data_IF_422484280312
#
_entry.id   IF_422484280312
#
_cell.length_a   1.000
_cell.length_b   1.000
_cell.length_c   1.000
_cell.angle_alpha   90.00
_cell.angle_beta   90.00
_cell.angle_gamma   90.00
#
_symmetry.space_group_name_H-M   'P 1'
#
loop_
_entity.id
_entity.type
_entity.pdbx_description
1 polymer ?
#
# COMPACT_ATOMS: atom_id res chain seq x y z
N UNK A 1 -13.31 -16.20 -24.81
CA UNK A 1 -14.01 -15.49 -23.50
C UNK A 1 -13.01 -15.07 -22.49
N UNK A 2 -12.50 -13.90 -21.86
CA UNK A 2 -11.49 -14.22 -21.08
C UNK A 2 -12.24 -14.63 -19.23
N UNK A 3 -11.93 -15.57 -18.66
CA UNK A 3 -12.59 -15.83 -17.58
C UNK A 3 -11.66 -15.63 -16.13
N UNK A 4 -10.91 -14.95 -16.70
CA UNK A 4 -9.63 -13.73 -15.43
C UNK A 4 -10.09 -12.14 -15.38
N UNK A 5 -10.29 -12.44 -13.80
CA UNK A 5 -10.22 -10.67 -13.69
C UNK A 5 -8.77 -10.30 -12.36
N UNK A 6 -8.69 -9.13 -12.65
CA UNK A 6 -7.77 -8.78 -11.50
C UNK A 6 -8.84 -8.00 -10.09
N UNK A 7 -8.40 -8.01 -9.31
CA UNK A 7 -8.91 -7.28 -8.11
C UNK A 7 -7.61 -6.99 -7.30
N UNK A 8 -8.14 -4.93 -7.15
CA UNK A 8 -6.74 -4.41 -6.53
C UNK A 8 -7.44 -3.68 -5.10
N UNK A 9 -7.05 -4.29 -4.17
CA UNK A 9 -7.30 -3.98 -2.58
C UNK A 9 -6.09 -3.11 -1.97
N UNK A 10 -7.12 -2.15 -1.93
CA UNK A 10 -6.26 -0.80 -1.07
C UNK A 10 -7.39 -0.87 0.12
N UNK A 11 -6.60 -0.29 1.19
CA UNK A 11 -7.21 0.45 2.11
C UNK A 11 -7.84 1.24 2.01
N UNK A 12 -7.36 2.11 0.93
CA UNK A 12 -8.48 2.99 0.52
C UNK A 12 -7.88 4.52 1.33
N UNK A 13 -8.41 5.70 0.92
CA UNK A 13 -8.13 7.04 1.06
C UNK A 13 -8.96 8.08 1.08
N UNK A 14 -9.63 8.63 2.37
CA UNK A 14 -10.83 9.53 2.13
C UNK A 14 -10.55 11.13 1.14
N UNK A 15 -9.62 11.26 0.83
CA UNK A 15 -9.43 12.80 0.77
C UNK A 15 -8.85 12.69 -1.30
N UNK A 16 -9.52 13.34 -2.07
CA UNK A 16 -9.30 13.48 -3.55
C UNK A 16 -7.36 13.57 -3.69
N UNK A 17 -6.88 14.60 -2.55
CA UNK A 17 -5.64 14.78 -3.35
C UNK A 17 -4.52 13.59 -3.08
N UNK A 18 -4.98 12.27 -1.98
CA UNK A 18 -4.07 11.40 -2.51
C UNK A 18 -4.63 10.30 -2.93
N UNK A 19 -5.82 10.62 -3.97
CA UNK A 19 -6.07 9.83 -4.77
C UNK A 19 -4.92 9.24 -5.98
N UNK A 20 -4.23 9.80 -6.07
CA UNK A 20 -3.08 9.74 -6.96
C UNK A 20 -2.03 8.72 -6.93
N UNK A 21 -1.35 8.17 -5.73
CA UNK A 21 -0.97 6.76 -5.07
C UNK A 21 -2.42 6.23 -5.54
N UNK A 22 -3.36 5.78 -5.28
CA UNK A 22 -3.97 4.56 -5.86
C UNK A 22 -4.11 4.12 -7.45
N UNK A 23 -4.65 5.54 -7.61
CA UNK A 23 -4.98 6.17 -9.31
C UNK A 23 -3.81 5.54 -10.36
N UNK A 24 -3.05 5.70 -10.12
CA UNK A 24 -1.52 5.69 -10.54
C UNK A 24 -1.00 4.11 -10.43
N UNK A 25 -1.15 3.73 -9.50
CA UNK A 25 -1.24 1.86 -9.63
C UNK A 25 -2.21 1.22 -9.70
N UNK A 26 -3.66 1.49 -10.25
CA UNK A 26 -4.29 1.12 -10.66
C UNK A 26 -4.21 0.91 -12.67
N UNK A 27 -3.93 2.07 -13.05
CA UNK A 27 -3.86 2.67 -14.45
C UNK A 27 -2.52 1.92 -14.68
N UNK A 28 -1.59 1.72 -14.25
CA UNK A 28 -0.21 0.64 -14.70
C UNK A 28 -0.57 -0.26 -14.43
N UNK A 29 -1.47 -1.07 -13.40
CA UNK A 29 -1.83 -2.22 -13.56
C UNK A 29 -2.76 -2.61 -14.77
N UNK A 30 -4.23 -1.68 -15.08
CA UNK A 30 -4.62 -1.74 -16.86
C UNK A 30 -3.70 -1.86 -17.58
N UNK A 31 -2.36 -1.23 -18.15
CA UNK A 31 -1.62 -1.23 -18.63
C UNK A 31 -0.98 -2.56 -19.25
N UNK A 32 -0.62 -3.05 -18.04
CA UNK A 32 0.17 -3.81 -18.03
C UNK A 32 -0.76 -5.64 -18.52
N UNK A 33 -1.87 -5.54 -18.01
CA UNK A 33 -2.83 -7.06 -17.76
C UNK A 33 -3.75 -6.39 -19.22
N UNK A 34 -3.40 -5.49 -19.37
CA UNK A 34 -4.77 -5.22 -20.86
C UNK A 34 -4.75 -6.55 -21.86
N UNK A 35 -5.82 -7.37 -22.38
CA UNK A 35 -7.35 -7.14 -21.94
C UNK A 35 -7.94 -7.37 -19.92
N UNK A 36 -7.30 -8.31 -19.90
CA UNK A 36 -7.87 -8.78 -18.31
C UNK A 36 -8.48 -7.68 -17.71
N UNK A 37 -9.78 -7.42 -17.23
CA UNK A 37 -10.58 -6.62 -16.46
C UNK A 37 -9.95 -6.23 -15.40
N UNK A 38 -9.48 -5.13 -14.58
CA UNK A 38 -9.18 -4.72 -12.94
C UNK A 38 -10.03 -3.78 -12.05
N UNK A 39 -10.83 -4.38 -11.46
CA UNK A 39 -11.68 -3.54 -10.23
C UNK A 39 -10.61 -3.09 -9.28
N UNK A 40 -10.88 -1.77 -8.75
CA UNK A 40 -10.83 -1.43 -7.62
C UNK A 40 -11.25 -1.99 -6.09
N UNK A 41 -10.77 -2.39 -5.45
CA UNK A 41 -11.68 -2.72 -4.18
C UNK A 41 -11.14 -1.63 -2.99
N UNK A 42 -11.90 -1.24 -2.06
CA UNK A 42 -11.28 -0.54 -0.90
C UNK A 42 -11.74 -1.22 0.39
N UNK A 43 -10.48 -1.40 1.52
CA UNK A 43 -11.07 -2.99 2.61
C UNK A 43 -11.33 -2.01 3.48
N UNK A 44 -11.01 -0.65 3.56
CA UNK A 44 -11.84 0.63 4.87
C UNK A 44 -13.28 0.52 4.84
N UNK A 45 -13.98 -0.19 5.69
CA UNK A 45 -15.98 0.56 5.34
C UNK A 45 -15.89 1.95 5.89
N UNK A 46 -15.23 2.67 6.31
CA UNK A 46 -15.09 4.50 6.76
C UNK A 46 -14.65 4.84 5.39
N UNK A 47 -13.58 4.80 5.12
CA UNK A 47 -12.94 5.37 3.61
C UNK A 47 -14.69 4.91 2.60
N UNK A 48 -15.19 3.87 2.38
CA UNK A 48 -16.01 3.46 1.34
C UNK A 48 -17.18 4.38 2.05
N UNK A 49 -17.45 4.54 3.25
CA UNK A 49 -18.86 5.22 3.36
C UNK A 49 -18.72 6.71 2.87
N UNK A 50 -17.29 7.01 3.68
CA UNK A 50 -17.16 8.65 3.14
C UNK A 50 -17.56 8.49 1.46
N UNK A 51 -17.15 8.05 0.59
CA UNK A 51 -17.28 8.37 -1.08
C UNK A 51 -18.55 8.07 -1.25
N UNK A 52 -19.62 6.86 -0.36
CA UNK A 52 -20.88 7.33 -0.89
C UNK A 52 -21.38 8.09 -0.50
N UNK A 53 -21.32 8.71 1.02
CA UNK A 53 -21.65 9.80 1.03
C UNK A 53 -21.51 11.11 0.28
N UNK A 54 -20.17 11.37 -0.68
CA UNK A 54 -20.06 12.69 -1.66
C UNK A 54 -21.30 11.91 -2.87
N UNK A 55 -20.88 10.71 -3.31
CA UNK A 55 -21.85 10.60 -4.26
C UNK A 55 -23.27 11.18 -4.61
N UNK A 56 -24.09 10.98 -3.17
CA UNK A 56 -25.44 11.36 -2.86
C UNK A 56 -25.48 13.03 -3.19
N UNK A 57 -23.85 13.81 -3.09
CA UNK A 57 -23.92 14.95 -3.19
C UNK A 57 -23.60 15.49 -4.64
N UNK A 58 -24.53 15.85 -5.43
CA UNK A 58 -24.44 16.05 -6.82
C UNK A 58 -23.32 17.35 -7.10
N UNK A 59 -23.04 18.58 -6.36
CA UNK A 59 -22.69 19.77 -6.44
C UNK A 59 -21.39 19.54 -6.09
N UNK A 60 -21.16 18.33 -4.97
CA UNK A 60 -19.54 18.18 -4.89
C UNK A 60 -19.13 17.18 -5.55
N UNK A 61 -19.93 16.47 -6.29
CA UNK A 61 -19.48 15.57 -7.29
C UNK A 61 -18.80 16.27 -8.82
N UNK A 62 -19.59 17.35 -8.93
CA UNK A 62 -19.61 18.61 -9.72
C UNK A 62 -18.16 19.41 -9.32
N UNK A 63 -17.94 19.42 -8.60
CA UNK A 63 -16.68 20.66 -7.99
C UNK A 63 -15.57 19.76 -7.99
N UNK A 64 -15.77 18.33 -7.81
CA UNK A 64 -14.30 17.24 -7.75
C UNK A 64 -14.19 16.05 -9.30
N UNK A 65 -14.32 17.03 -10.63
CA UNK A 65 -14.14 15.85 -11.46
C UNK A 65 -13.46 15.35 -11.46
N UNK A 66 -11.64 15.51 -11.16
CA UNK A 66 -10.81 14.48 -11.05
C UNK A 66 -10.85 13.53 -9.87
N UNK A 67 -11.69 13.14 -9.55
CA UNK A 67 -12.32 11.79 -9.15
C UNK A 67 -12.90 11.23 -9.65
N UNK A 68 -12.21 9.54 -9.85
CA UNK A 68 -12.93 8.73 -11.08
C UNK A 68 -14.52 8.43 -10.10
N UNK A 69 -14.92 8.05 -11.27
CA UNK A 69 -16.58 7.25 -10.78
C UNK A 69 -16.60 6.06 -10.44
N UNK A 70 -15.13 5.35 -10.46
CA UNK A 70 -14.92 4.15 -9.84
C UNK A 70 -14.67 4.05 -8.24
N UNK A 71 -14.15 5.32 -7.95
CA UNK A 71 -14.04 5.78 -6.42
C UNK A 71 -15.10 5.90 -5.74
N UNK A 72 -16.01 6.97 -6.39
CA UNK A 72 -17.06 7.30 -5.67
C UNK A 72 -18.41 6.14 -5.76
N UNK A 73 -18.19 4.82 -6.83
CA UNK A 73 -19.14 3.71 -6.37
C UNK A 73 -18.45 2.84 -5.40
N UNK A 74 -16.99 3.25 -5.19
CA UNK A 74 -15.94 2.04 -4.57
C UNK A 74 -16.93 0.79 -3.91
N UNK A 75 -16.49 -0.64 -3.71
CA UNK A 75 -17.13 -1.57 -3.07
C UNK A 75 -16.12 -1.91 -2.65
N UNK A 76 -16.19 -2.90 -1.24
CA UNK A 76 -15.27 -4.06 -0.58
C UNK A 76 -14.62 -5.15 -1.51
N UNK A 77 -13.77 -5.75 -1.18
CA UNK A 77 -13.44 -6.97 -1.63
C UNK A 77 -14.33 -8.04 -2.13
N UNK A 78 -14.86 -8.20 -0.76
CA UNK A 78 -16.24 -9.30 -1.05
C UNK A 78 -17.15 -8.99 -2.07
N UNK A 79 -17.66 -7.78 -1.85
CA UNK A 79 -18.52 -7.20 -2.66
C UNK A 79 -18.17 -6.99 -4.33
N UNK A 80 -16.82 -6.72 -4.65
CA UNK A 80 -16.32 -6.60 -5.86
C UNK A 80 -16.05 -7.82 -6.39
N UNK A 81 -15.66 -9.27 -6.02
CA UNK A 81 -15.32 -10.26 -6.46
C UNK A 81 -16.71 -11.21 -6.28
N UNK A 82 -17.96 -10.75 -5.91
CA UNK A 82 -19.01 -11.18 -6.26
C UNK A 82 -19.81 -10.79 -7.31
N UNK A 83 -19.64 -9.26 -7.75
CA UNK A 83 -19.99 -8.60 -8.70
C UNK A 83 -18.93 -9.30 -9.85
N UNK A 84 -18.47 -9.58 -9.97
CA UNK A 84 -17.36 -10.19 -11.07
C UNK A 84 -17.33 -11.38 -11.26
N UNK A 85 -17.93 -12.11 -10.26
CA UNK A 85 -18.51 -13.60 -10.44
C UNK A 85 -19.95 -13.56 -11.38
N UNK A 86 -20.72 -12.52 -10.80
CA UNK A 86 -22.14 -11.94 -11.79
C UNK A 86 -21.81 -12.05 -13.08
N UNK A 87 -20.63 -11.52 -13.31
CA UNK A 87 -19.93 -10.70 -14.78
C UNK A 87 -19.91 -12.28 -15.26
N UNK A 88 -19.75 -13.10 -14.68
CA UNK A 88 -18.68 -14.35 -15.37
C UNK A 88 -17.44 -15.20 -15.17
N UNK A 89 -17.19 -14.10 -14.24
CA UNK A 89 -15.66 -14.37 -14.00
C UNK A 89 -15.40 -15.37 -13.09
N UNK A 90 -14.25 -16.29 -13.34
CA UNK A 90 -14.23 -17.63 -12.29
C UNK A 90 -13.02 -17.87 -11.51
N UNK A 91 -12.30 -16.87 -12.35
CA UNK A 91 -10.61 -17.03 -11.87
C UNK A 91 -10.17 -15.41 -12.02
N UNK A 92 -9.83 -15.80 -10.13
CA UNK A 92 -9.34 -13.92 -10.03
C UNK A 92 -8.51 -13.89 -8.94
N UNK A 93 -7.59 -12.99 -9.90
CA UNK A 93 -6.19 -12.85 -8.73
C UNK A 93 -6.71 -11.74 -7.96
N UNK A 94 -6.43 -11.52 -6.50
CA UNK A 94 -6.97 -10.06 -5.86
C UNK A 94 -5.71 -9.80 -5.25
N UNK A 95 -4.90 -8.56 -5.71
CA UNK A 95 -3.80 -7.85 -5.50
C UNK A 95 -3.96 -7.31 -3.89
N UNK A 96 -3.44 -7.02 -2.99
CA UNK A 96 -3.39 -6.69 -1.66
C UNK A 96 -2.60 -5.18 -2.46
N UNK A 97 -3.02 -4.42 -1.94
CA UNK A 97 -2.11 -2.65 -2.25
C UNK A 97 -1.51 -2.26 -0.49
N UNK A 98 -1.70 -3.13 0.49
CA UNK A 98 -1.00 -3.02 1.25
C UNK A 98 0.35 -3.13 1.47
N UNK A 99 1.33 -2.57 2.48
CA UNK A 99 2.40 -1.89 2.50
C UNK A 99 3.43 -3.70 3.24
N UNK A 100 2.30 -3.99 3.86
CA UNK A 100 3.14 -5.14 4.90
C UNK A 100 1.61 -6.01 4.81
N UNK A 101 2.33 -7.60 5.68
CA UNK A 101 1.34 -8.20 6.19
C UNK A 101 0.81 -8.33 7.41
N UNK A 102 -0.18 -6.94 7.30
CA UNK A 102 -0.74 -6.64 8.64
C UNK A 102 -2.02 -7.10 8.81
N UNK A 103 -3.00 -6.77 9.98
CA UNK A 103 -3.85 -6.91 10.19
C UNK A 103 -5.13 -6.83 8.80
N UNK A 104 -5.05 -5.90 8.14
CA UNK A 104 -5.99 -5.54 6.79
C UNK A 104 -5.32 -6.72 5.83
N UNK A 105 -4.31 -7.12 5.64
CA UNK A 105 -4.26 -8.23 4.78
C UNK A 105 -4.34 -9.27 5.27
N UNK A 106 -4.94 -9.73 6.40
CA UNK A 106 -5.17 -10.94 7.12
C UNK A 106 -6.32 -10.92 6.85
N UNK A 107 -7.41 -9.81 7.01
CA UNK A 107 -8.90 -9.56 7.07
C UNK A 107 -9.19 -10.13 5.67
N UNK A 108 -8.50 -9.56 4.53
CA UNK A 108 -8.46 -9.62 3.03
C UNK A 108 -8.09 -11.48 2.60
N UNK A 109 -6.97 -11.97 3.17
CA UNK A 109 -7.09 -12.98 3.48
C UNK A 109 -7.77 -14.00 3.64
N UNK A 110 -8.20 -14.38 5.11
CA UNK A 110 -9.82 -14.68 5.71
C UNK A 110 -10.66 -14.46 4.66
N UNK A 111 -11.22 -13.97 4.16
CA UNK A 111 -12.05 -13.08 3.17
C UNK A 111 -12.24 -14.20 2.20
N UNK A 112 -10.42 -14.10 1.52
CA UNK A 112 -10.52 -14.99 0.33
C UNK A 112 -10.27 -16.39 0.23
N UNK A 113 -10.09 -16.95 1.75
CA UNK A 113 -10.41 -18.29 1.91
C UNK A 113 -11.74 -18.63 2.17
N UNK A 114 -12.27 -18.18 2.90
CA UNK A 114 -14.32 -17.91 3.08
C UNK A 114 -14.59 -17.85 1.64
N UNK A 115 -14.31 -17.29 0.55
CA UNK A 115 -15.35 -17.17 -0.57
C UNK A 115 -14.49 -18.32 -1.30
N UNK A 116 -13.39 -19.20 -1.54
CA UNK A 116 -12.61 -20.23 -1.64
C UNK A 116 -13.65 -21.52 -1.62
N UNK A 117 -13.91 -21.38 -0.06
CA UNK A 117 -14.53 -22.77 0.58
C UNK A 117 -15.96 -22.65 -0.04
N UNK A 118 -16.75 -22.05 -0.51
CA UNK A 118 -17.84 -22.28 -1.13
C UNK A 118 -18.16 -23.05 -2.23
N UNK A 119 -18.97 -24.71 -1.87
CA UNK A 119 -18.91 -25.27 -2.63
C UNK A 119 -20.29 -25.21 -3.19
N UNK A 120 -20.52 -25.60 -4.40
CA UNK A 120 -22.02 -25.66 -4.49
C UNK A 120 -21.93 -27.49 -4.87
N UNK A 121 -23.29 -28.30 -4.14
CA UNK A 121 -23.93 -29.85 -4.84
C UNK A 121 -23.75 -30.01 -6.07
N UNK A 122 -23.60 -29.35 -7.29
CA UNK A 122 -23.43 -29.67 -8.56
C UNK A 122 -21.50 -28.74 -9.05
N UNK A 123 -20.71 -29.33 -9.00
CA UNK A 123 -19.59 -28.68 -9.24
C UNK A 123 -19.38 -27.76 -10.41
N UNK A 124 -20.25 -27.96 -11.42
CA UNK A 124 -20.57 -26.73 -12.29
C UNK A 124 -20.79 -25.14 -11.91
N UNK A 125 -21.63 -25.48 -10.75
CA UNK A 125 -22.11 -24.34 -9.88
C UNK A 125 -21.56 -23.77 -8.89
N UNK A 126 -20.36 -24.53 -8.76
CA UNK A 126 -19.15 -23.56 -7.69
C UNK A 126 -18.79 -22.58 -8.25
N UNK A 127 -18.76 -21.10 -7.42
CA UNK A 127 -18.53 -19.95 -8.11
C UNK A 127 -17.19 -19.77 -8.31
N UNK A 128 -16.42 -20.04 -7.94
CA UNK A 128 -15.23 -19.61 -7.85
C UNK A 128 -14.25 -21.36 -8.82
N UNK A 129 -13.36 -21.19 -10.09
CA UNK A 129 -13.19 -22.41 -10.00
C UNK A 129 -11.21 -22.09 -9.50
N UNK A 130 -10.71 -20.09 -9.39
CA UNK A 130 -9.18 -20.20 -8.76
C UNK A 130 -9.57 -18.82 -8.23
N UNK A 131 -9.25 -18.29 -7.00
CA UNK A 131 -8.76 -17.53 -6.51
C UNK A 131 -7.53 -17.15 -5.75
N UNK A 132 -7.36 -16.21 -6.19
CA UNK A 132 -5.06 -16.00 -5.95
C UNK A 132 -5.29 -14.55 -5.07
N UNK A 133 -4.35 -14.93 -4.18
CA UNK A 133 -4.36 -13.56 -3.37
C UNK A 133 -2.86 -13.15 -3.68
N UNK A 134 -2.49 -11.64 -4.40
CA UNK A 134 -1.18 -11.58 -4.15
C UNK A 134 -0.73 -10.85 -3.07
N UNK A 135 0.60 -11.09 -2.09
CA UNK A 135 0.86 -10.94 -1.31
C UNK A 135 1.56 -8.84 -1.16
N UNK A 136 1.38 -8.57 -0.28
CA UNK A 136 1.99 -7.05 0.25
C UNK A 136 3.25 -6.76 -0.32
N UNK A 137 3.22 -5.48 -0.36
CA UNK A 137 4.75 -5.05 -1.25
C UNK A 137 6.65 -5.61 -0.59
N UNK A 138 6.00 -4.92 0.96
CA UNK A 138 6.77 -6.04 1.40
C UNK A 138 7.44 -7.09 1.97
N UNK A 139 6.34 -8.42 1.43
CA UNK A 139 6.14 -9.52 1.32
C UNK A 139 5.65 -10.35 2.32
N UNK A 140 5.16 -11.52 2.62
CA UNK A 140 4.44 -11.91 4.06
C UNK A 140 5.57 -13.27 4.05
N UNK A 141 5.92 -13.70 5.40
CA UNK A 141 7.14 -14.90 5.87
C UNK A 141 6.38 -16.14 5.51
N UNK A 142 7.04 -16.95 4.42
CA UNK A 142 6.55 -17.87 3.73
C UNK A 142 7.83 -19.04 3.13
N UNK A 143 7.34 -19.89 2.68
CA UNK A 143 8.03 -20.83 1.79
C UNK A 143 8.38 -20.66 0.55
N UNK A 144 7.11 -20.40 0.19
CA UNK A 144 6.79 -20.40 -1.56
C UNK A 144 7.23 -18.77 -2.32
N UNK A 145 7.65 -18.06 -1.62
CA UNK A 145 8.09 -17.13 -1.66
C UNK A 145 9.04 -16.05 -0.86
N UNK A 146 10.19 -16.10 -1.49
CA UNK A 146 11.59 -15.76 -0.33
C UNK A 146 11.50 -14.18 0.20
N UNK A 147 10.62 -14.09 1.27
CA UNK A 147 10.24 -12.62 1.66
C UNK A 147 11.70 -11.40 2.04
N UNK A 148 13.23 -12.02 2.15
CA UNK A 148 14.31 -11.33 1.88
C UNK A 148 14.08 -10.22 0.64
N UNK A 149 13.80 -11.17 -0.45
CA UNK A 149 13.49 -10.73 -1.70
C UNK A 149 12.77 -9.71 -2.05
N UNK A 150 11.59 -9.71 -1.44
CA UNK A 150 10.73 -8.35 -1.35
C UNK A 150 10.90 -7.47 -0.74
N UNK A 151 11.71 -7.40 0.04
CA UNK A 151 12.63 -6.42 1.11
C UNK A 151 13.84 -6.34 -0.19
N UNK A 152 14.19 -6.79 -0.37
CA UNK A 152 15.45 -5.97 -1.36
C UNK A 152 14.88 -5.52 -2.94
N UNK A 153 13.83 -6.14 -3.34
CA UNK A 153 13.12 -5.44 -4.34
C UNK A 153 12.12 -3.99 -3.73
N UNK A 154 11.56 -3.79 -2.82
CA UNK A 154 11.09 -2.73 -1.78
C UNK A 154 12.28 -1.72 -2.08
N UNK A 155 13.85 -1.84 -1.35
CA UNK A 155 15.01 -1.33 -1.39
C UNK A 155 14.86 -0.69 -2.68
N UNK A 156 15.49 -1.35 -3.61
CA UNK A 156 15.53 -0.72 -5.07
C UNK A 156 14.56 -0.13 -5.59
N UNK A 157 13.33 -0.24 -5.41
CA UNK A 157 11.78 0.74 -5.77
C UNK A 157 12.51 2.50 -4.65
N UNK A 158 12.83 1.98 -3.34
CA UNK A 158 13.19 3.36 -2.74
C UNK A 158 14.36 3.91 -3.01
N UNK A 159 15.68 3.43 -3.87
CA UNK A 159 16.89 3.59 -4.19
C UNK A 159 16.93 5.70 -4.61
N UNK A 160 15.85 5.99 -5.46
CA UNK A 160 15.72 7.07 -6.17
C UNK A 160 15.44 8.33 -4.54
N UNK A 161 14.92 7.79 -3.94
CA UNK A 161 14.92 9.10 -2.31
C UNK A 161 16.00 8.87 -1.26
N UNK A 162 16.39 7.70 -1.43
CA UNK A 162 17.95 7.83 -0.33
C UNK A 162 18.98 8.63 -1.42
N UNK A 163 18.96 8.77 -2.96
CA UNK A 163 19.41 9.57 -3.77
C UNK A 163 19.30 11.11 -3.35
N UNK A 164 18.16 11.20 -3.41
CA UNK A 164 17.51 12.49 -2.72
C UNK A 164 18.00 12.95 -1.42
N UNK A 165 18.08 11.95 -0.34
CA UNK A 165 18.47 12.57 0.61
C UNK A 165 19.83 12.91 0.36
N UNK A 166 20.63 12.18 0.18
CA UNK A 166 22.04 12.37 0.14
C UNK A 166 22.75 13.29 -0.49
N UNK A 167 22.00 14.08 -1.45
CA UNK A 167 21.71 15.47 -2.58
C UNK A 167 21.87 16.17 -1.70
N UNK A 168 20.88 16.20 -0.58
CA UNK A 168 20.72 17.25 0.51
C UNK A 168 21.86 17.22 1.53
N UNK A 169 22.40 16.09 1.78
CA UNK A 169 23.10 15.87 3.49
C UNK A 169 22.37 15.66 4.35
N UNK A 170 20.81 15.37 4.40
CA UNK A 170 20.06 14.73 4.97
C UNK A 170 19.73 13.18 5.45
N UNK A 171 19.80 12.31 6.85
CA UNK A 171 19.34 11.55 6.70
C UNK A 171 17.51 11.32 6.35
N UNK A 172 17.02 10.39 5.54
CA UNK A 172 16.15 9.81 4.92
C UNK A 172 15.65 8.75 6.65
N UNK A 173 13.89 9.72 6.32
CA UNK A 173 12.91 9.32 7.77
C UNK A 173 11.89 8.68 6.64
N UNK A 174 11.83 7.56 6.82
CA UNK A 174 10.61 6.56 6.39
C UNK A 174 9.55 6.61 7.60
N UNK A 175 8.15 7.03 8.04
CA UNK A 175 7.33 6.60 8.45
C UNK A 175 6.34 6.14 8.10
N UNK A 176 6.40 4.39 8.23
CA UNK A 176 4.96 3.72 8.06
C UNK A 176 3.25 4.55 9.55
N UNK A 177 2.24 3.48 8.71
CA UNK A 177 1.28 3.68 9.87
C UNK A 177 1.55 2.76 11.37
N UNK A 178 2.03 1.61 10.35
CA UNK A 178 2.16 0.67 11.96
C UNK A 178 1.00 -0.07 12.44
N UNK A 179 0.95 -0.71 13.47
CA UNK A 179 -0.27 -0.92 14.01
C UNK A 179 0.06 -1.49 15.54
N UNK A 180 -0.67 -1.47 16.26
CA UNK A 180 -0.55 -1.25 17.92
C UNK A 180 -0.69 -3.22 18.22
N UNK A 181 -1.21 -3.88 17.12
CA UNK A 181 -2.05 -5.09 17.33
C UNK A 181 -1.50 -6.05 16.69
N UNK A 182 -0.30 -5.52 15.83
CA UNK A 182 -0.01 -6.81 14.88
C UNK A 182 1.72 -6.06 14.58
N UNK A 183 2.56 -7.53 15.07
CA UNK A 183 3.71 -7.36 14.65
C UNK A 183 4.48 -6.55 13.46
N UNK A 184 5.08 -5.21 13.31
CA UNK A 184 6.11 -4.37 12.55
C UNK A 184 7.55 -4.92 12.25
N UNK A 185 7.58 -5.88 12.94
CA UNK A 185 9.12 -6.03 12.36
C UNK A 185 9.66 -5.79 10.91
N UNK A 186 8.83 -6.34 10.28
CA UNK A 186 9.59 -6.02 8.61
C UNK A 186 9.80 -5.00 8.42
N UNK A 187 9.59 -3.66 8.98
CA UNK A 187 10.15 -1.78 8.92
C UNK A 187 11.38 -2.01 9.28
N UNK A 188 11.70 -2.72 10.13
CA UNK A 188 13.18 -3.08 11.03
C UNK A 188 14.48 -4.04 9.88
N UNK A 189 13.50 -4.81 9.53
CA UNK A 189 14.35 -5.70 7.86
C UNK A 189 14.51 -4.83 7.36
N UNK A 190 13.38 -3.78 6.31
CA UNK A 190 13.31 -2.67 5.88
C UNK A 190 14.76 -2.14 5.89
N UNK A 191 14.66 -1.23 6.71
CA UNK A 191 15.94 -0.45 7.52
C UNK A 191 17.11 -0.92 7.26
N UNK A 192 17.15 -2.33 7.71
CA UNK A 192 18.74 -3.17 7.41
C UNK A 192 18.95 -3.44 6.16
N UNK A 193 17.87 -3.68 5.29
CA UNK A 193 18.18 -3.86 3.64
C UNK A 193 18.52 -2.46 2.84
N UNK A 194 17.77 -1.59 3.50
CA UNK A 194 18.49 0.20 2.77
C UNK A 194 19.73 0.16 3.89
N UNK A 195 20.01 -0.40 4.31
CA UNK A 195 21.71 0.30 5.11
C UNK A 195 22.36 -0.56 4.62
N UNK A 196 22.11 -1.72 4.02
CA UNK A 196 22.89 -3.10 3.63
C UNK A 196 23.70 -2.43 2.39
N UNK A 197 22.36 -1.88 1.55
CA UNK A 197 22.24 -1.50 -0.06
C UNK A 197 23.12 -0.39 -0.43
N UNK A 198 22.92 0.42 0.61
CA UNK A 198 23.23 1.95 0.62
C UNK A 198 24.07 2.11 2.11
N UNK A 199 25.34 1.76 2.03
CA UNK A 199 25.63 1.80 3.23
C UNK A 199 26.38 3.29 3.60
N UNK A 200 26.36 4.02 2.78
CA UNK A 200 26.52 5.44 2.35
C UNK A 200 25.18 6.65 3.33
N UNK A 201 24.48 5.88 3.14
CA UNK A 201 23.01 6.58 2.73
C UNK A 201 23.22 6.78 4.52
N UNK A 202 21.98 7.44 5.36
CA UNK A 202 21.77 7.73 6.48
C UNK A 202 20.11 7.23 6.45
N UNK A 203 19.83 6.33 6.79
CA UNK A 203 18.23 5.69 6.77
C UNK A 203 17.47 5.49 7.87
N UNK A 204 16.55 5.59 8.52
CA UNK A 204 15.78 5.15 9.53
C UNK A 204 14.25 4.69 9.11
N UNK A 205 14.00 4.07 9.86
CA UNK A 205 12.48 3.54 9.07
C UNK A 205 11.31 3.69 10.97
N UNK A 206 10.83 4.57 11.39
CA UNK A 206 9.70 4.53 11.96
C UNK A 206 8.36 4.28 11.47
N UNK A 207 7.48 4.67 12.52
CA UNK A 207 5.72 3.89 12.47
C UNK A 207 4.86 5.24 13.33
N UNK A 208 3.94 5.10 12.92
CA UNK A 208 2.75 5.66 13.41
C UNK A 208 3.00 5.64 14.92
N UNK A 209 1.85 4.74 14.76
CA UNK A 209 1.50 3.34 15.77
C UNK A 209 2.45 1.84 15.71
N UNK A 210 2.81 1.68 16.89
CA UNK A 210 3.73 0.56 17.22
C UNK A 210 5.48 0.95 17.86
N UNK A 211 5.75 -0.38 17.39
CA UNK A 211 7.19 0.07 18.59
C UNK A 211 8.04 0.59 18.18
N UNK A 212 8.07 0.83 17.03
CA UNK A 212 9.34 1.89 16.09
C UNK A 212 8.87 3.70 16.39
N UNK A 213 8.63 3.90 16.96
CA UNK A 213 7.67 5.01 17.52
C UNK A 213 9.05 6.37 17.15
N UNK A 214 8.02 7.89 17.12
CA UNK A 214 9.38 8.69 17.00
C UNK A 214 10.52 8.82 17.96
N UNK A 215 10.48 8.41 19.27
CA UNK A 215 11.32 8.10 20.11
C UNK A 215 12.57 7.69 19.45
N UNK A 216 12.05 6.13 19.14
CA UNK A 216 13.18 5.52 18.43
C UNK A 216 13.94 6.04 17.25
N UNK A 217 13.36 6.80 16.75
CA UNK A 217 13.48 7.37 15.35
C UNK A 217 14.83 8.69 15.71
N UNK A 218 14.30 9.22 16.99
CA UNK A 218 15.04 10.34 17.69
C UNK A 218 16.35 9.99 17.86
N UNK A 219 16.53 8.73 18.54
CA UNK A 219 17.84 8.35 19.12
C UNK A 219 18.58 8.02 17.64
N UNK A 220 18.12 7.37 16.87
CA UNK A 220 18.73 6.47 15.96
C UNK A 220 19.89 8.36 15.05
N UNK A 221 18.59 9.04 14.59
CA UNK A 221 19.48 10.52 14.48
C UNK A 221 20.01 10.74 14.73
N UNK A 222 20.23 10.89 16.33
CA UNK A 222 21.53 11.28 17.41
C UNK A 222 22.33 10.60 17.23
N UNK A 223 22.81 9.09 16.96
CA UNK A 223 23.85 8.16 16.29
C UNK A 223 24.20 8.98 15.29
N UNK A 224 23.21 9.06 14.24
CA UNK A 224 24.08 9.28 13.17
C UNK A 224 24.48 10.44 12.73
N UNK A 225 24.32 11.29 13.91
CA UNK A 225 25.14 13.05 13.80
C UNK A 225 24.70 13.82 12.71
N UNK A 226 23.53 13.53 12.16
CA UNK A 226 22.77 14.67 11.03
C UNK A 226 22.28 15.54 11.82
N UNK A 227 22.09 16.55 10.90
CA UNK A 227 21.05 18.10 11.10
C UNK A 227 20.12 18.68 10.39
N UNK A 228 19.99 17.44 9.05
CA UNK A 228 19.11 17.73 8.12
C UNK A 228 18.47 16.29 8.03
N UNK A 229 16.88 16.45 8.06
CA UNK A 229 16.20 15.03 7.87
C UNK A 229 15.39 15.12 6.35
N UNK A 230 15.07 14.52 6.03
CA UNK A 230 14.16 14.06 4.24
C UNK A 230 13.29 13.43 4.77
N UNK A 231 11.77 13.63 5.48
CA UNK A 231 10.62 13.02 5.71
C UNK A 231 9.72 12.46 4.85
N UNK A 232 9.57 11.19 5.13
CA UNK A 232 8.68 10.52 4.14
C UNK A 232 7.82 9.16 4.48
N UNK A 233 6.69 9.67 3.77
CA UNK A 233 5.53 8.35 4.26
C UNK A 233 6.05 6.81 3.61
N UNK A 234 6.33 5.68 4.76
CA UNK A 234 6.36 4.73 3.91
C UNK A 234 4.58 4.21 3.93
N UNK A 235 4.01 5.12 3.44
CA UNK A 235 2.40 4.18 2.99
C UNK A 235 1.94 4.42 1.41
N UNK A 236 1.45 3.64 0.89
CA UNK A 236 0.78 3.60 -0.62
C UNK A 236 0.28 4.75 -0.95
N UNK A 237 -0.52 5.57 0.01
CA UNK A 237 -1.00 6.96 0.09
C UNK A 237 -0.71 7.61 1.58
N UNK A 238 -0.41 8.64 1.58
CA UNK A 238 -0.73 9.69 2.58
C UNK A 238 -1.54 10.18 2.48
N UNK A 239 -2.74 9.82 3.40
CA UNK A 239 -3.72 10.40 4.05
C UNK A 239 -3.68 11.66 4.33
N UNK A 240 -4.93 12.12 5.00
CA UNK A 240 -4.92 13.54 5.75
C UNK A 240 -4.54 13.23 7.60
N UNK A 241 -4.78 12.01 7.80
CA UNK A 241 -4.31 11.73 9.10
C UNK A 241 -2.48 11.83 9.20
N UNK A 242 -1.90 11.06 7.63
CA UNK A 242 -0.32 11.22 7.88
C UNK A 242 0.11 12.69 7.56
N UNK A 243 -0.21 13.24 6.69
CA UNK A 243 -0.12 14.74 6.68
C UNK A 243 -0.33 15.34 7.99
N UNK A 244 -0.95 15.36 9.21
CA UNK A 244 -1.47 15.57 10.24
C UNK A 244 0.03 15.11 11.16
N UNK A 245 -0.07 13.80 10.66
CA UNK A 245 0.86 13.24 12.14
C UNK A 245 2.47 13.26 11.94
N UNK A 246 2.82 13.59 10.16
CA UNK A 246 4.24 13.52 9.58
C UNK A 246 4.94 15.31 9.68
N UNK A 247 3.07 16.32 9.41
CA UNK A 247 4.01 17.39 8.67
C UNK A 247 3.01 18.24 9.16
N UNK A 248 2.20 18.31 10.10
CA UNK A 248 1.15 19.21 10.98
C UNK A 248 1.77 20.16 11.84
N UNK A 249 0.99 21.11 12.29
CA UNK A 249 1.58 22.12 12.67
C UNK A 249 1.69 22.02 14.00
N UNK A 250 1.01 20.89 15.01
CA UNK A 250 1.11 20.71 15.84
C UNK A 250 2.23 20.28 16.79
N UNK A 251 2.51 20.81 17.64
CA UNK A 251 3.75 20.05 18.87
C UNK A 251 3.84 18.69 18.38
N UNK A 252 2.83 17.79 18.72
CA UNK A 252 3.38 16.35 18.41
C UNK A 252 3.79 15.87 17.22
N UNK A 253 3.60 16.23 16.05
CA UNK A 253 4.00 16.38 14.85
C UNK A 253 5.51 15.53 14.50
N UNK A 254 5.73 14.68 13.76
CA UNK A 254 6.93 14.25 14.06
C UNK A 254 7.88 15.44 13.27
N UNK A 255 7.35 16.30 12.35
CA UNK A 255 8.60 17.14 11.89
C UNK A 255 8.62 18.51 12.87
N UNK A 256 7.56 18.92 14.04
CA UNK A 256 7.96 19.77 14.82
C UNK A 256 8.62 19.69 16.35
N UNK A 257 8.70 17.93 16.22
CA UNK A 257 9.24 17.46 17.40
C UNK A 257 10.87 17.52 17.48
N UNK A 258 11.06 16.83 15.53
CA UNK A 258 12.62 16.80 14.86
C UNK A 258 13.00 18.11 15.11
N UNK A 259 12.54 19.46 14.40
CA UNK A 259 12.63 20.58 14.43
C UNK A 259 12.80 21.47 15.79
N UNK A 260 11.97 20.88 17.10
CA UNK A 260 12.68 21.23 18.28
C UNK A 260 13.57 20.77 19.10
N UNK A 261 14.77 19.87 18.20
CA UNK A 261 15.64 19.43 18.24
C UNK A 261 16.82 20.27 17.47
N UNK A 262 16.84 21.15 16.94
CA UNK A 262 17.51 21.71 16.32
C UNK A 262 17.92 21.23 14.65
N UNK A 263 16.84 20.08 14.40
CA UNK A 263 17.10 19.60 12.96
C UNK A 263 16.35 20.42 12.17
N UNK A 264 16.83 20.13 11.42
CA UNK A 264 16.09 21.01 10.06
C UNK A 264 15.45 20.03 8.85
N UNK A 265 14.08 19.93 8.49
CA UNK A 265 13.32 19.27 8.31
C UNK A 265 12.39 19.27 7.43
N UNK A 266 12.60 18.60 5.97
CA UNK A 266 12.04 18.87 4.81
C UNK A 266 11.27 17.69 5.03
N UNK A 267 9.59 17.80 4.24
CA UNK A 267 8.67 16.59 4.52
C UNK A 267 8.18 16.92 3.01
N UNK A 268 8.65 15.31 2.05
CA UNK A 268 8.03 14.62 0.74
C UNK A 268 6.62 14.15 1.25
N UNK A 269 5.30 14.45 1.25
CA UNK A 269 4.73 13.72 1.43
C UNK A 269 3.85 12.72 0.54
N UNK A 270 4.62 12.91 -0.83
CA UNK A 270 3.83 11.84 -1.89
C UNK A 270 4.01 10.10 -1.24
N UNK A 271 2.62 9.95 -1.57
CA UNK A 271 2.73 7.86 -1.15
C UNK A 271 3.42 7.62 -2.34
N UNK A 272 3.72 5.81 -1.34
CA UNK A 272 4.77 4.92 -2.51
C UNK A 272 3.78 4.57 -4.06
N UNK A 273 2.60 4.62 -3.78
CA UNK A 273 1.89 4.78 -5.01
C UNK A 273 1.83 5.63 -6.24
N UNK A 274 2.64 6.46 -5.76
CA UNK A 274 3.16 7.55 -7.11
C UNK A 274 4.76 7.33 -7.44
N UNK A 275 5.27 6.44 -6.68
CA UNK A 275 6.79 5.62 -7.38
C UNK A 275 6.20 4.61 -8.64
N UNK A 276 6.49 5.06 -9.93
CA UNK A 276 6.49 3.94 -10.81
C UNK A 276 7.03 2.34 -10.06
N UNK A 277 8.55 2.94 -9.69
CA UNK A 277 8.96 1.46 -9.29
C UNK A 277 8.42 0.47 -8.14
N UNK A 278 7.58 1.21 -7.38
CA UNK A 278 6.32 0.85 -6.36
C UNK A 278 5.65 -0.25 -6.84
N UNK A 279 5.07 0.15 -7.75
CA UNK A 279 3.98 0.16 -8.76
C UNK A 279 3.97 -1.23 -9.27
N UNK A 280 5.64 -1.31 -9.87
CA UNK A 280 6.33 -2.84 -10.47
C UNK A 280 6.35 -4.18 -9.56
N UNK A 281 6.30 -3.80 -8.37
CA UNK A 281 6.45 -4.84 -6.91
C UNK A 281 4.90 -5.47 -6.74
N UNK A 282 4.03 -4.70 -7.21
CA UNK A 282 2.44 -5.13 -7.33
C UNK A 282 2.33 -6.10 -8.55
N UNK A 283 2.76 -5.09 -9.76
CA UNK A 283 2.58 -6.16 -10.87
C UNK A 283 3.34 -7.19 -11.15
N UNK A 284 4.74 -7.32 -10.60
CA UNK A 284 5.03 -8.93 -10.29
C UNK A 284 4.43 -9.82 -9.25
N UNK A 285 3.88 -9.45 -8.06
CA UNK A 285 3.23 -9.92 -7.27
C UNK A 285 1.79 -10.39 -7.89
N UNK A 286 1.24 -9.75 -8.41
CA UNK A 286 -0.03 -10.20 -9.90
C UNK A 286 0.45 -11.40 -10.59
N UNK A 287 1.57 -11.33 -11.31
CA UNK A 287 2.19 -12.45 -11.66
C UNK A 287 2.31 -13.13 -11.32
N UNK A 288 3.08 -13.57 -10.35
CA UNK A 288 3.51 -14.49 -9.11
C UNK A 288 2.27 -15.54 -8.60
N UNK A 289 1.51 -14.48 -8.29
CA UNK A 289 0.36 -15.38 -7.62
C UNK A 289 -0.94 -15.94 -8.78
N UNK A 290 -0.83 -15.54 -10.10
CA UNK A 290 -2.02 -16.17 -11.08
C UNK A 290 -1.03 -17.33 -11.70
N UNK A 291 0.33 -17.34 -11.65
CA UNK A 291 1.44 -18.19 -12.05
C UNK A 291 0.88 -19.80 -11.04
N UNK A 292 1.39 -19.23 -9.99
CA UNK A 292 0.58 -20.16 -9.11
C UNK A 292 -0.31 -21.02 -8.78
N UNK A 293 -1.38 -20.03 -8.73
CA UNK A 293 -2.70 -20.11 -9.35
C UNK A 293 -3.06 -21.09 -10.49
N UNK A 294 -2.03 -21.22 -11.26
CA UNK A 294 -2.70 -21.27 -12.48
C UNK A 294 -3.35 -20.54 -13.60
N UNK A 295 -3.64 -19.54 -12.87
CA UNK A 295 -4.56 -18.03 -13.79
C UNK A 295 -3.52 -17.75 -15.19
N UNK A 296 -4.43 -17.42 -16.27
CA UNK A 296 -3.54 -17.24 -17.22
C UNK A 296 -4.67 -15.42 -17.23
N UNK A 297 -3.85 -14.39 -17.20
CA UNK A 297 -4.50 -13.37 -17.37
C UNK A 297 -4.04 -12.33 -18.86
#
# INVERSE_FOLDING_TARGET
MHESAIVLAAFGVGHPRSLPGITKVVERVRQSFAPTPVRLAFTSQQIRRIWRSRLTRPLWVKEHPEVPSEVLMVRGPLATIADLHEEGFREIVVQSLHIYAGEEFEDLRSCLRGLASIQAVKPRWTPFRRLALGRPALGQPGIEHPYPQDLERAALALAPDLDQADEQGAALVYVGHGNPYYPSGVYQELEMVLRRTHPASLVAVGEVEGAFSLDYVRERLRQMGTQRVLLKPLMLVAGEHAHSDLAGEDAGSWRRTLESQGLKVECDLRGLGENPAWAEIYLENIRQAAASAGIAL
#
